data_IF_043712561154
#
_entry.id   IF_043712561154
#
_cell.length_a   1.000
_cell.length_b   1.000
_cell.length_c   1.000
_cell.angle_alpha   90.00
_cell.angle_beta   90.00
_cell.angle_gamma   90.00
#
_symmetry.space_group_name_H-M   'P 1'
#
loop_
_entity.id
_entity.type
_entity.pdbx_description
1 polymer ?
#
# COMPACT_ATOMS: atom_id res chain seq x y z
N UNK A 1 -5.86 -2.60 8.27
CA UNK A 1 -6.13 -3.33 7.52
C UNK A 1 -6.11 -4.67 7.89
N UNK A 2 -7.06 -5.43 7.38
CA UNK A 2 -7.03 -7.30 7.93
C UNK A 2 -6.72 -8.11 6.72
N UNK A 3 -5.80 -8.91 6.84
CA UNK A 3 -5.32 -10.23 6.11
C UNK A 3 -6.86 -10.39 5.23
N UNK A 4 -7.86 -10.08 5.39
CA UNK A 4 -8.60 -10.17 4.47
C UNK A 4 -9.15 -9.50 3.39
N UNK A 5 -8.83 -8.21 3.77
CA UNK A 5 -9.03 -7.38 2.94
C UNK A 5 -8.15 -7.19 1.99
N UNK A 6 -6.86 -7.99 2.20
CA UNK A 6 -5.60 -8.03 1.18
C UNK A 6 -6.32 -9.17 0.32
N UNK A 7 -6.64 -10.15 1.01
CA UNK A 7 -6.89 -11.25 -0.33
C UNK A 7 -7.90 -10.51 -1.36
N UNK A 8 -8.88 -9.77 -0.78
CA UNK A 8 -9.93 -9.30 -1.59
C UNK A 8 -9.17 -8.74 -2.72
N UNK A 9 -8.18 -7.32 -2.36
CA UNK A 9 -7.51 -6.62 -2.96
C UNK A 9 -6.54 -7.79 -4.12
N UNK A 10 -6.13 -8.47 -3.91
CA UNK A 10 -5.10 -9.57 -4.34
C UNK A 10 -6.62 -10.46 -5.85
N UNK A 11 -7.34 -11.18 -5.10
CA UNK A 11 -8.44 -11.49 -6.20
C UNK A 11 -8.80 -10.65 -7.07
N UNK A 12 -9.22 -8.93 -6.75
CA UNK A 12 -9.65 -7.73 -7.40
C UNK A 12 -8.69 -7.89 -8.35
N UNK A 13 -7.82 -7.25 -8.41
CA UNK A 13 -6.32 -7.18 -9.32
C UNK A 13 -6.16 -8.25 -10.32
N UNK A 14 -6.36 -9.65 -9.80
CA UNK A 14 -6.05 -10.90 -10.44
C UNK A 14 -6.96 -10.88 -11.85
N UNK A 15 -8.31 -10.40 -10.93
CA UNK A 15 -9.68 -10.68 -12.21
C UNK A 15 -9.27 -9.48 -13.31
N UNK A 16 -8.81 -8.37 -12.97
CA UNK A 16 -8.42 -6.71 -13.77
C UNK A 16 -7.32 -6.54 -14.32
N UNK A 17 -6.18 -7.97 -14.49
CA UNK A 17 -5.15 -8.29 -14.77
C UNK A 17 -5.19 -9.18 -15.62
N UNK A 18 -3.79 -9.39 -16.33
CA UNK A 18 -3.81 -10.23 -16.81
C UNK A 18 -2.09 -11.39 -16.03
N UNK A 19 -1.99 -10.77 -15.14
CA UNK A 19 -0.63 -10.93 -14.39
C UNK A 19 -1.10 -12.39 -13.46
N UNK A 20 -0.68 -13.36 -12.99
CA UNK A 20 -0.79 -14.02 -12.23
C UNK A 20 -0.73 -14.00 -10.71
N UNK A 21 -2.09 -14.97 -9.31
CA UNK A 21 -2.22 -14.39 -8.46
C UNK A 21 -0.86 -13.88 -7.50
N UNK A 22 -0.18 -14.63 -7.87
CA UNK A 22 1.23 -14.83 -7.18
C UNK A 22 2.08 -13.63 -6.68
N UNK A 23 2.20 -13.23 -8.41
CA UNK A 23 2.47 -12.32 -8.66
C UNK A 23 1.66 -10.66 -8.00
N UNK A 24 0.60 -10.99 -7.94
CA UNK A 24 -0.25 -9.89 -7.75
C UNK A 24 -0.64 -10.05 -6.39
N UNK A 25 0.06 -10.67 -5.66
CA UNK A 25 -0.06 -10.92 -3.93
C UNK A 25 1.05 -10.62 -3.53
N UNK A 26 2.52 -10.86 -4.18
CA UNK A 26 3.89 -10.04 -3.80
C UNK A 26 3.84 -8.48 -3.70
N UNK A 27 3.40 -8.03 -5.10
CA UNK A 27 3.10 -6.72 -5.48
C UNK A 27 2.45 -6.03 -4.15
N UNK A 28 1.37 -6.46 -3.92
CA UNK A 28 0.36 -5.99 -3.43
C UNK A 28 0.81 -5.86 -1.70
N UNK A 29 1.15 -7.30 -1.32
CA UNK A 29 1.82 -7.15 -0.14
C UNK A 29 2.92 -6.48 0.78
N UNK A 30 3.51 -6.46 -0.72
CA UNK A 30 5.29 -5.25 -0.38
C UNK A 30 4.65 -4.28 -0.54
N UNK A 31 3.37 -3.59 -1.28
CA UNK A 31 3.39 -2.62 -1.59
C UNK A 31 2.73 -2.12 -0.01
N UNK A 32 1.56 -2.75 0.22
CA UNK A 32 1.10 -2.19 2.25
C UNK A 32 2.06 -2.16 2.68
N UNK A 33 3.08 -2.89 2.51
CA UNK A 33 4.22 -3.49 3.89
C UNK A 33 4.95 -1.93 3.98
N UNK A 34 5.63 -1.67 2.78
CA UNK A 34 6.20 -0.48 2.51
C UNK A 34 5.39 1.18 2.77
N UNK A 35 4.20 0.79 2.55
CA UNK A 35 3.20 2.11 2.67
C UNK A 35 3.19 2.39 4.64
N UNK A 36 3.02 1.42 5.04
CA UNK A 36 2.81 0.65 6.51
C UNK A 36 4.20 1.68 7.34
N UNK A 37 5.17 0.96 6.71
CA UNK A 37 6.41 1.27 7.29
C UNK A 37 6.78 2.62 7.33
N UNK A 38 6.27 3.29 5.99
CA UNK A 38 6.08 4.77 5.99
C UNK A 38 5.66 5.28 6.78
N UNK A 39 4.47 4.88 6.73
CA UNK A 39 3.56 6.02 7.53
C UNK A 39 4.16 6.05 9.40
N UNK A 40 4.68 4.96 9.41
CA UNK A 40 5.56 4.58 11.05
C UNK A 40 6.54 5.39 11.26
N UNK A 41 7.46 6.36 10.14
CA UNK A 41 8.65 6.73 10.17
C UNK A 41 7.98 8.65 9.72
N UNK A 42 7.05 8.91 9.43
CA UNK A 42 6.70 9.62 9.30
C UNK A 42 5.13 10.34 9.21
N UNK A 43 4.91 11.50 10.38
CA UNK A 43 4.05 12.32 10.68
C UNK A 43 3.50 12.75 9.88
N UNK A 44 3.86 13.42 8.39
CA UNK A 44 3.40 13.90 7.23
C UNK A 44 2.12 13.74 6.16
N UNK A 45 1.43 14.33 6.14
CA UNK A 45 0.41 14.22 5.01
C UNK A 45 1.18 14.00 3.79
N UNK A 46 1.04 12.97 2.64
CA UNK A 46 1.57 13.31 1.46
C UNK A 46 -0.19 12.96 0.53
N UNK A 47 0.64 13.79 -0.99
CA UNK A 47 -0.42 13.53 -1.70
C UNK A 47 0.00 12.02 -2.13
N UNK A 48 -1.79 11.62 -2.60
CA UNK A 48 -2.10 10.67 -3.82
C UNK A 48 -0.72 9.99 -4.46
N UNK A 49 -0.30 10.76 -5.43
CA UNK A 49 0.53 10.68 -6.22
C UNK A 49 2.40 10.22 -5.94
N UNK A 50 2.43 10.78 -5.17
CA UNK A 50 3.89 10.66 -3.84
C UNK A 50 3.31 9.73 -3.37
N UNK A 51 2.42 9.24 -2.73
CA UNK A 51 2.26 7.77 -2.65
C UNK A 51 2.52 6.76 -3.38
N UNK A 52 1.42 6.83 -4.25
CA UNK A 52 2.29 5.73 -5.21
C UNK A 52 3.20 5.62 -5.88
N UNK A 53 3.95 6.77 -5.99
CA UNK A 53 5.51 6.76 -6.58
C UNK A 53 6.45 6.31 -5.84
N UNK A 54 6.13 6.67 -4.19
CA UNK A 54 7.21 5.90 -3.52
C UNK A 54 6.85 4.38 -3.12
N UNK A 55 5.61 3.54 -3.17
CA UNK A 55 5.42 2.64 -2.64
C UNK A 55 5.80 1.92 -4.33
N UNK A 56 5.48 2.32 -5.46
CA UNK A 56 5.87 1.92 -6.82
C UNK A 56 7.32 1.79 -6.48
N UNK A 57 8.23 2.52 -6.53
CA UNK A 57 9.63 2.67 -6.21
C UNK A 57 10.24 1.78 -5.23
N UNK A 58 9.84 1.64 -4.07
CA UNK A 58 10.37 0.15 -3.37
C UNK A 58 9.66 -1.18 -3.45
N UNK A 59 8.44 -0.97 -4.11
CA UNK A 59 7.74 -2.41 -4.22
C UNK A 59 8.84 -3.11 -5.80
N UNK A 60 9.41 -2.22 -6.48
CA UNK A 60 10.15 -2.46 -7.54
C UNK A 60 11.40 -3.02 -6.73
N UNK A 61 11.77 -2.38 -5.94
CA UNK A 61 13.28 -2.38 -5.38
C UNK A 61 13.09 -3.84 -4.26
N UNK A 62 12.11 -4.37 -3.67
CA UNK A 62 12.03 -5.42 -3.18
C UNK A 62 11.62 -6.48 -3.99
N UNK A 63 10.89 -6.34 -5.02
CA UNK A 63 10.47 -7.42 -5.64
C UNK A 63 11.09 -7.97 -7.05
N UNK A 64 11.85 -6.94 -7.69
CA UNK A 64 13.18 -7.08 -8.95
C UNK A 64 11.98 -7.21 -9.84
N UNK A 65 10.22 -7.26 -9.86
CA UNK A 65 9.50 -6.72 -11.01
C UNK A 65 9.48 -5.87 -11.91
N UNK A 66 9.23 -5.96 -13.05
CA UNK A 66 9.61 -4.69 -13.95
C UNK A 66 8.20 -3.53 -13.98
N UNK A 67 8.70 -2.37 -13.29
CA UNK A 67 8.03 -1.46 -12.97
C UNK A 67 6.81 -0.84 -13.87
N UNK A 68 6.09 -1.12 -14.92
CA UNK A 68 5.21 -1.10 -15.41
C UNK A 68 4.05 -2.10 -14.84
N UNK A 69 4.39 -3.12 -14.44
CA UNK A 69 3.85 -4.01 -13.95
C UNK A 69 3.13 -3.76 -12.30
N UNK A 70 4.62 -3.32 -11.71
CA UNK A 70 4.22 -2.55 -10.44
C UNK A 70 3.34 -1.47 -10.47
N UNK A 71 3.23 -0.52 -11.21
CA UNK A 71 2.27 0.47 -11.52
C UNK A 71 0.79 0.22 -11.97
N UNK A 72 0.98 -0.51 -12.49
CA UNK A 72 -0.40 -1.00 -13.06
C UNK A 72 -1.20 -1.76 -11.57
N UNK A 73 -0.36 -2.76 -11.18
CA UNK A 73 -1.32 -3.95 -10.13
C UNK A 73 -1.19 -3.06 -8.89
N UNK A 74 -0.83 -1.35 -8.43
CA UNK A 74 -0.55 -0.87 -7.59
C UNK A 74 -1.85 0.02 -7.46
N UNK A 75 -1.49 0.81 -8.92
CA UNK A 75 -2.54 1.08 -9.37
C UNK A 75 -3.99 0.91 -9.56
N UNK A 76 -4.49 -0.40 -10.12
CA UNK A 76 -5.55 -1.25 -9.75
C UNK A 76 -6.23 -1.27 -8.21
N UNK A 77 -4.72 -1.35 -7.31
CA UNK A 77 -4.81 -1.63 -6.02
C UNK A 77 -5.28 -0.07 -5.10
N UNK A 78 -5.61 0.94 -6.02
CA UNK A 78 -5.39 2.20 -5.31
C UNK A 78 -6.52 2.16 -4.53
N UNK A 79 -7.56 2.05 -4.25
CA UNK A 79 -8.47 2.27 -3.02
C UNK A 79 -8.35 1.76 -1.79
N UNK A 80 -7.54 0.18 -1.70
CA UNK A 80 -7.13 -0.08 -0.51
C UNK A 80 -5.65 0.35 -0.50
N UNK A 81 -4.98 1.11 -1.11
CA UNK A 81 -3.81 1.70 -0.35
C UNK A 81 -4.44 3.11 0.10
N UNK A 82 -5.49 3.73 -0.70
CA UNK A 82 -5.44 5.04 0.27
C UNK A 82 -6.58 4.88 1.70
N UNK A 83 -7.28 3.59 1.89
CA UNK A 83 -7.75 3.18 2.91
C UNK A 83 -6.60 2.71 3.63
N UNK A 84 -5.46 2.30 3.49
CA UNK A 84 -4.21 1.69 4.30
C UNK A 84 -3.98 3.03 4.64
N UNK A 85 -3.69 3.95 4.27
CA UNK A 85 -2.64 5.43 4.35
C UNK A 85 -3.97 5.97 5.19
N UNK A 86 -4.83 6.01 5.16
CA UNK A 86 -5.96 6.89 6.41
C UNK A 86 -5.98 6.29 7.70
N UNK A 87 -6.19 4.95 7.44
CA UNK A 87 -6.36 4.28 8.44
C UNK A 87 -5.03 4.27 9.38
N UNK A 88 -3.50 4.67 9.13
CA UNK A 88 -2.50 4.66 9.49
C UNK A 88 -2.23 6.17 10.04
N UNK A 89 -2.99 6.89 9.08
CA UNK A 89 -2.73 8.18 8.91
C UNK A 89 -3.71 8.84 10.44
N UNK A 90 -4.84 8.07 10.99
CA UNK A 90 -5.11 8.46 11.71
C UNK A 90 -5.23 8.01 13.17
N UNK A 91 -4.24 6.67 13.09
CA UNK A 91 -3.92 5.95 14.60
C UNK A 91 -2.53 6.77 14.73
N UNK A 92 -1.56 7.22 14.08
CA UNK A 92 -0.67 8.03 14.05
C UNK A 92 -1.04 9.58 14.95
N UNK A 93 -2.51 10.06 14.32
CA UNK A 93 -2.59 11.66 15.32
C UNK A 93 -3.86 10.56 16.62
N UNK A 94 -4.19 9.85 16.80
CA UNK A 94 -4.70 9.53 17.98
C UNK A 94 -3.96 8.89 19.13
N UNK A 95 -2.59 8.68 18.78
CA UNK A 95 -1.03 8.33 19.81
C UNK A 95 -0.56 9.92 19.87
N UNK A 96 -1.13 10.88 19.51
CA UNK A 96 -0.34 12.75 19.69
C UNK A 96 -1.27 13.53 20.43
N UNK A 97 -2.17 12.63 21.21
CA UNK A 97 -3.49 13.51 21.77
C UNK A 97 -3.55 12.97 23.32
N UNK A 98 -2.64 12.19 23.29
CA UNK A 98 -2.83 11.48 25.07
C UNK A 98 -1.57 12.33 25.60
N UNK A 99 -1.64 13.74 26.15
CA UNK A 99 -0.66 13.75 27.08
C UNK A 99 -1.23 14.98 28.89
N UNK A 100 -1.81 13.76 29.16
CA UNK A 100 -2.39 13.82 30.33
C UNK A 100 -3.27 12.35 30.60
N UNK A 101 -2.52 11.43 31.52
CA UNK A 101 -3.01 10.41 32.66
C UNK A 101 -2.34 10.59 34.28
#
# INVERSE_FOLDING_TARGET
MTENEINRAVQYVTATTSYGRETVAQIIRTGLAELAAMAASSSRHFTRETLLEYVCYWTIKRTALPEPMVREVLGCAGRWLDELYETLAHEHQGLLQDPDQ
#
